data_IF_086291582861
#
_entry.id   IF_086291582861
#
_cell.length_a   1.000
_cell.length_b   1.000
_cell.length_c   1.000
_cell.angle_alpha   90.00
_cell.angle_beta   90.00
_cell.angle_gamma   90.00
#
_symmetry.space_group_name_H-M   'P 1'
#
loop_
_entity.id
_entity.type
_entity.pdbx_description
1 polymer ?
#
# COMPACT_ATOMS: atom_id res chain seq x y z
N UNK A 1 -27.27 -48.66 13.32
CA UNK A 1 -26.23 -48.88 14.09
C UNK A 1 -25.36 -48.06 14.74
N UNK A 2 -25.53 -48.11 16.02
CA UNK A 2 -24.50 -47.14 17.13
C UNK A 2 -23.26 -47.18 16.83
N UNK A 3 -22.20 -46.76 16.90
CA UNK A 3 -21.07 -47.03 18.17
C UNK A 3 -20.31 -45.22 18.66
N UNK A 4 -20.04 -44.81 19.88
CA UNK A 4 -19.97 -44.04 20.78
C UNK A 4 -18.29 -44.50 20.76
N UNK A 5 -17.39 -44.18 21.21
CA UNK A 5 -16.22 -44.06 21.82
C UNK A 5 -14.99 -42.86 21.47
N UNK A 6 -13.91 -42.81 22.51
CA UNK A 6 -14.48 -41.67 23.40
C UNK A 6 -12.72 -41.53 23.27
N UNK A 7 -12.34 -40.24 24.16
CA UNK A 7 -11.04 -39.90 24.61
C UNK A 7 -9.89 -40.51 24.04
N UNK A 8 -8.47 -39.83 24.27
CA UNK A 8 -7.46 -40.05 24.79
C UNK A 8 -6.68 -38.67 24.83
N UNK A 9 -6.32 -38.32 26.17
CA UNK A 9 -5.92 -37.14 26.57
C UNK A 9 -4.17 -37.75 26.70
N UNK A 10 -3.34 -37.26 25.86
CA UNK A 10 -1.67 -37.51 26.02
C UNK A 10 -1.26 -36.01 25.64
N UNK A 11 -0.96 -35.80 27.00
CA UNK A 11 0.05 -34.30 27.20
C UNK A 11 1.27 -35.08 26.98
N UNK A 12 1.99 -34.23 26.07
CA UNK A 12 3.66 -34.21 25.84
C UNK A 12 4.38 -32.88 25.61
N UNK A 13 4.94 -32.78 26.89
CA UNK A 13 5.79 -31.62 27.17
C UNK A 13 6.82 -32.19 26.59
N UNK A 14 7.79 -31.50 25.52
CA UNK A 14 9.33 -31.94 25.56
C UNK A 14 9.88 -30.28 24.91
N UNK A 15 10.05 -29.78 25.75
CA UNK A 15 11.07 -28.51 25.93
C UNK A 15 12.51 -29.15 25.13
N UNK A 16 12.72 -28.55 24.34
CA UNK A 16 14.41 -28.29 23.29
C UNK A 16 14.97 -27.27 23.35
N UNK A 17 15.65 -27.00 24.58
CA UNK A 17 16.52 -25.73 24.09
C UNK A 17 17.55 -25.83 23.31
N UNK A 18 17.98 -25.73 22.18
CA UNK A 18 19.56 -25.53 21.84
C UNK A 18 20.02 -24.97 21.72
N UNK A 19 20.87 -24.13 22.51
CA UNK A 19 21.86 -23.28 21.82
C UNK A 19 22.84 -23.77 21.30
N UNK A 20 22.64 -23.30 19.80
CA UNK A 20 24.30 -23.48 18.99
C UNK A 20 24.59 -21.71 18.79
N UNK A 21 25.33 -21.39 19.76
CA UNK A 21 26.64 -20.32 19.19
C UNK A 21 27.89 -21.30 18.22
N UNK A 22 27.60 -20.85 17.19
CA UNK A 22 29.22 -21.70 16.05
C UNK A 22 29.54 -20.43 15.10
N UNK A 23 30.48 -19.62 15.51
CA UNK A 23 31.29 -18.85 14.19
C UNK A 23 32.69 -18.96 14.21
N UNK A 24 33.31 -19.37 12.73
CA UNK A 24 34.72 -19.05 12.85
C UNK A 24 33.94 -19.63 10.94
N UNK A 25 34.59 -18.32 10.55
CA UNK A 25 35.15 -17.86 9.10
C UNK A 25 35.40 -18.48 7.56
N UNK A 26 35.92 -18.07 6.77
CA UNK A 26 35.99 -16.93 6.16
C UNK A 26 35.37 -16.53 4.55
N UNK A 27 35.24 -15.24 4.40
CA UNK A 27 35.84 -14.41 2.72
C UNK A 27 34.54 -14.94 1.92
N UNK A 28 34.17 -14.05 1.04
CA UNK A 28 34.45 -13.20 -0.26
C UNK A 28 34.22 -11.78 -0.18
N UNK A 29 34.66 -10.78 -0.72
CA UNK A 29 34.09 -10.20 -1.55
C UNK A 29 33.54 -10.80 -3.13
N UNK A 30 32.10 -9.76 -3.05
CA UNK A 30 31.24 -9.60 -4.30
C UNK A 30 30.88 -8.47 -4.77
N UNK A 31 30.79 -7.65 -5.23
CA UNK A 31 30.05 -7.00 -6.04
C UNK A 31 28.70 -7.35 -6.87
N UNK A 32 27.62 -6.96 -6.69
CA UNK A 32 26.20 -7.01 -7.21
C UNK A 32 25.90 -5.63 -6.72
N UNK A 33 26.00 -4.64 -7.51
CA UNK A 33 24.97 -3.52 -7.57
C UNK A 33 23.73 -3.52 -8.20
N UNK A 34 23.02 -3.58 -7.48
CA UNK A 34 21.22 -3.00 -6.99
C UNK A 34 20.80 -1.75 -7.22
N UNK A 35 20.52 -1.29 -8.20
CA UNK A 35 19.78 0.15 -8.24
C UNK A 35 18.75 0.11 -7.51
N UNK A 36 18.55 0.38 -6.17
CA UNK A 36 17.46 0.77 -5.75
C UNK A 36 17.31 2.45 -5.62
N UNK A 37 16.97 2.22 -6.82
CA UNK A 37 16.49 4.42 -6.62
C UNK A 37 15.61 4.77 -5.70
N UNK A 38 16.35 4.58 -4.16
CA UNK A 38 16.24 5.68 -2.98
C UNK A 38 16.32 7.11 -3.49
N UNK A 39 14.97 7.71 -3.97
CA UNK A 39 15.42 9.13 -4.05
C UNK A 39 15.09 10.01 -2.70
N UNK A 40 15.81 10.56 -1.87
CA UNK A 40 16.36 11.23 -1.11
C UNK A 40 15.68 12.69 -1.20
N UNK A 41 15.38 12.67 0.21
CA UNK A 41 14.04 14.12 0.46
C UNK A 41 15.06 15.24 0.56
N UNK A 42 15.27 16.29 -0.22
CA UNK A 42 15.53 17.86 0.15
C UNK A 42 14.20 18.33 1.10
N UNK A 43 14.95 18.66 2.22
CA UNK A 43 14.05 19.49 3.63
C UNK A 43 14.14 20.35 2.49
N UNK A 44 13.44 21.85 2.15
CA UNK A 44 13.28 23.09 2.40
C UNK A 44 12.14 23.63 3.79
N UNK A 45 12.48 24.24 4.34
CA UNK A 45 11.64 25.00 5.67
C UNK A 45 11.24 26.29 4.75
N UNK A 46 10.20 26.48 4.21
CA UNK A 46 9.39 27.90 4.35
C UNK A 46 8.03 27.59 4.49
N UNK A 47 7.49 28.10 5.30
CA UNK A 47 6.01 28.28 5.56
C UNK A 47 5.50 29.85 4.98
N UNK A 48 4.37 29.71 4.12
CA UNK A 48 3.46 30.45 4.37
C UNK A 48 2.12 30.24 3.43
N UNK A 49 0.87 30.62 3.79
CA UNK A 49 -0.61 30.14 3.01
C UNK A 49 -0.56 30.86 1.73
N UNK A 50 -1.05 29.93 0.60
CA UNK A 50 -1.64 30.88 -0.45
C UNK A 50 -2.84 29.44 -0.85
N UNK A 51 -3.99 30.27 -0.64
CA UNK A 51 -5.25 29.57 -1.23
C UNK A 51 -5.21 30.59 -2.52
N UNK A 52 -5.10 29.59 -3.73
CA UNK A 52 -5.80 30.47 -4.91
C UNK A 52 -5.32 29.00 -6.39
N UNK A 53 -5.88 28.99 -7.13
CA UNK A 53 -5.53 28.37 -8.37
C UNK A 53 -3.85 28.00 -8.76
N UNK A 54 -3.91 26.54 -9.05
CA UNK A 54 -3.28 26.01 -9.56
C UNK A 54 -3.97 24.82 -11.04
N UNK A 55 -3.87 25.89 -12.10
CA UNK A 55 -4.43 25.24 -13.41
C UNK A 55 -2.84 25.77 -14.48
N UNK A 56 -2.07 24.68 -13.86
CA UNK A 56 -1.34 24.71 -15.23
C UNK A 56 -0.39 23.32 -14.66
N UNK A 57 -0.35 22.05 -14.53
CA UNK A 57 0.66 21.09 -14.41
C UNK A 57 1.03 20.97 -16.15
N UNK A 58 1.48 21.34 -16.60
CA UNK A 58 1.73 21.36 -18.41
C UNK A 58 3.38 21.16 -18.05
N UNK A 59 3.41 20.09 -17.75
CA UNK A 59 4.33 18.72 -17.71
C UNK A 59 3.94 17.38 -17.71
N UNK A 60 3.67 17.08 -18.32
CA UNK A 60 2.78 15.12 -18.37
C UNK A 60 3.98 14.78 -17.49
N UNK A 61 3.43 14.12 -16.27
CA UNK A 61 4.42 13.58 -15.28
C UNK A 61 4.27 12.32 -16.12
N UNK A 62 6.31 12.11 -16.35
CA UNK A 62 6.68 10.62 -16.92
C UNK A 62 6.28 9.66 -16.21
N UNK A 63 5.32 8.63 -16.59
CA UNK A 63 5.10 7.37 -15.89
C UNK A 63 5.45 6.63 -16.69
N UNK A 64 5.89 5.38 -15.94
CA UNK A 64 6.22 3.66 -17.18
C UNK A 64 5.10 2.90 -16.56
N UNK A 65 4.41 2.28 -17.36
CA UNK A 65 3.52 1.39 -16.87
C UNK A 65 4.11 -0.23 -16.10
N UNK A 66 5.70 -0.53 -16.02
CA UNK A 66 6.53 -1.41 -15.69
C UNK A 66 6.55 -1.20 -13.88
N UNK A 67 6.92 0.45 -14.16
CA UNK A 67 7.89 1.15 -12.52
C UNK A 67 6.36 0.52 -11.72
N UNK A 68 6.60 0.43 -10.34
CA UNK A 68 6.11 0.45 -9.11
C UNK A 68 6.46 1.80 -8.56
N UNK A 69 5.35 2.31 -8.11
CA UNK A 69 5.14 3.88 -7.33
C UNK A 69 4.32 3.61 -6.36
N UNK A 70 4.64 4.55 -5.26
CA UNK A 70 3.59 4.84 -3.97
C UNK A 70 3.26 5.88 -3.89
N UNK A 71 3.84 6.81 -4.03
CA UNK A 71 3.53 8.71 -3.83
C UNK A 71 2.66 9.08 -4.91
N UNK A 72 1.79 9.99 -4.15
CA UNK A 72 0.61 10.65 -4.55
C UNK A 72 0.41 10.89 -5.78
N UNK A 73 1.47 11.56 -6.44
CA UNK A 73 1.21 12.24 -7.60
C UNK A 73 2.05 11.22 -9.21
N UNK A 74 2.74 10.38 -8.21
CA UNK A 74 3.11 9.07 -10.05
C UNK A 74 1.53 8.09 -9.62
N UNK A 75 1.12 7.61 -8.90
CA UNK A 75 0.24 7.20 -8.16
C UNK A 75 -1.11 7.19 -9.03
N UNK A 76 -1.22 8.74 -8.82
CA UNK A 76 -2.85 9.21 -9.32
C UNK A 76 -2.71 9.54 -11.12
N UNK A 77 -1.55 9.36 -11.28
CA UNK A 77 -1.27 9.79 -12.43
C UNK A 77 -1.36 8.43 -13.41
N UNK A 78 -0.74 7.21 -12.75
CA UNK A 78 -0.80 6.10 -13.15
C UNK A 78 -2.36 5.18 -13.09
N UNK A 79 -2.97 5.82 -12.08
CA UNK A 79 -4.78 5.19 -12.26
C UNK A 79 -5.15 6.10 -13.58
N UNK A 80 -4.56 7.41 -13.63
CA UNK A 80 -5.25 8.40 -14.57
C UNK A 80 -5.15 8.21 -15.64
N UNK A 81 -3.96 7.37 -16.59
CA UNK A 81 -3.64 6.80 -17.60
C UNK A 81 -4.20 5.28 -18.01
N UNK A 82 -3.71 4.38 -17.38
CA UNK A 82 -3.98 2.90 -17.18
C UNK A 82 -5.24 2.28 -16.88
N UNK A 83 -6.01 3.11 -16.09
CA UNK A 83 -7.34 2.72 -15.51
C UNK A 83 -7.31 1.37 -14.49
N UNK A 84 -6.07 1.29 -13.87
CA UNK A 84 -5.49 0.92 -12.46
C UNK A 84 -4.48 0.84 -11.81
N UNK A 85 -4.17 -0.12 -11.17
CA UNK A 85 -3.24 0.25 -9.96
C UNK A 85 -1.78 -0.16 -10.48
N UNK A 86 -0.69 0.35 -10.14
CA UNK A 86 0.59 0.09 -10.52
C UNK A 86 0.30 -1.69 -9.76
N UNK A 87 1.72 -2.33 -10.32
CA UNK A 87 1.60 -3.99 -9.67
C UNK A 87 1.91 -4.05 -8.23
N UNK A 88 2.69 -3.34 -7.69
CA UNK A 88 2.88 -3.12 -6.27
C UNK A 88 1.80 -3.14 -5.39
N UNK A 89 0.62 -3.26 -5.86
CA UNK A 89 -0.44 -2.84 -4.81
C UNK A 89 -1.09 -4.46 -4.98
N UNK A 90 -1.44 -4.30 -3.70
CA UNK A 90 -2.56 -6.10 -3.53
C UNK A 90 -3.59 -5.84 -2.69
N UNK A 91 -4.83 -6.26 -2.83
CA UNK A 91 -5.88 -6.23 -1.99
C UNK A 91 -5.70 -6.38 -0.37
N UNK A 92 -6.46 -6.22 0.05
CA UNK A 92 -6.46 -6.78 1.63
C UNK A 92 -6.38 -8.41 1.99
N UNK A 93 -7.31 -8.47 0.91
CA UNK A 93 -7.33 -10.20 0.75
C UNK A 93 -6.39 -10.71 0.48
N UNK A 94 -5.69 -10.21 -0.52
CA UNK A 94 -4.55 -10.65 -1.20
C UNK A 94 -3.11 -10.81 0.17
N UNK A 95 -3.21 -9.70 0.69
CA UNK A 95 -2.21 -9.30 1.43
C UNK A 95 -2.78 -10.63 3.18
N UNK A 96 -3.76 -11.03 3.12
CA UNK A 96 -4.27 -12.04 4.11
C UNK A 96 -3.63 -13.03 4.07
N UNK A 97 -3.90 -13.91 2.35
CA UNK A 97 -3.75 -14.96 2.10
C UNK A 97 -2.01 -14.97 2.38
N UNK A 98 -1.13 -14.05 2.28
CA UNK A 98 0.06 -13.76 2.14
C UNK A 98 0.68 -14.43 4.10
N UNK A 99 -0.11 -14.21 4.65
CA UNK A 99 -0.38 -14.06 6.50
C UNK A 99 -0.41 -12.70 6.90
N UNK A 100 -1.04 -11.84 6.37
CA UNK A 100 -1.53 -10.83 6.95
C UNK A 100 -2.25 -10.36 7.86
N UNK A 101 -2.01 -9.78 9.68
CA UNK A 101 -3.19 -9.58 10.47
C UNK A 101 -3.40 -8.31 10.27
N UNK A 102 -3.86 -7.85 9.22
CA UNK A 102 -4.37 -6.31 9.16
C UNK A 102 -4.16 -5.41 9.85
N UNK A 103 -2.75 -5.45 10.80
CA UNK A 103 -1.69 -4.26 11.06
C UNK A 103 -0.56 -4.88 11.48
N UNK A 104 0.25 -3.77 11.16
CA UNK A 104 1.71 -4.22 11.06
C UNK A 104 2.49 -5.42 10.07
N UNK A 105 3.56 -5.73 9.94
CA UNK A 105 4.13 -7.06 9.18
C UNK A 105 3.77 -6.90 7.49
N UNK A 106 2.88 -6.11 7.18
CA UNK A 106 2.56 -6.12 5.68
C UNK A 106 3.84 -6.46 4.68
N UNK A 107 4.78 -5.26 5.23
CA UNK A 107 6.39 -5.66 4.47
C UNK A 107 7.30 -6.93 5.17
N UNK A 108 6.82 -7.35 5.86
CA UNK A 108 7.61 -8.82 6.21
C UNK A 108 6.58 -10.03 5.02
N UNK A 109 5.59 -10.07 5.41
CA UNK A 109 5.03 -10.99 4.60
C UNK A 109 4.73 -10.61 3.00
N UNK A 110 4.73 -9.41 2.40
CA UNK A 110 4.69 -9.01 1.20
C UNK A 110 5.75 -7.94 0.51
N UNK A 111 7.46 -8.30 1.18
CA UNK A 111 8.01 -6.97 0.88
C UNK A 111 7.77 -6.46 -0.47
N UNK A 112 7.71 -5.20 -0.82
CA UNK A 112 7.58 -4.09 -1.70
C UNK A 112 6.08 -3.59 -2.11
N UNK A 113 4.85 -4.28 -1.44
CA UNK A 113 3.71 -4.05 -1.60
C UNK A 113 3.18 -3.34 -0.99
N UNK A 114 2.12 -2.52 -1.44
CA UNK A 114 1.72 -1.73 -0.52
C UNK A 114 -0.09 -2.15 -0.79
N UNK A 115 -1.09 -1.47 0.35
CA UNK A 115 -2.67 -2.20 0.13
C UNK A 115 -3.28 -1.48 -1.00
N UNK A 116 -3.80 -1.76 -1.85
CA UNK A 116 -5.03 -0.99 -3.03
C UNK A 116 -5.64 -1.78 -3.56
N UNK A 117 -6.67 -1.31 -3.82
CA UNK A 117 -7.97 -2.23 -4.93
C UNK A 117 -9.13 -2.41 -4.25
N UNK A 118 -9.48 -2.54 -3.09
CA UNK A 118 -10.88 -2.48 -2.52
C UNK A 118 -11.71 -1.62 -2.14
N UNK A 119 -13.09 -1.70 -2.34
CA UNK A 119 -13.68 -0.78 -2.47
C UNK A 119 -14.31 0.35 -1.36
N UNK A 120 -14.41 1.50 -2.00
CA UNK A 120 -14.18 2.12 -1.04
C UNK A 120 -15.98 2.44 -0.97
N UNK A 121 -16.22 2.27 0.63
CA UNK A 121 -17.55 2.66 0.14
C UNK A 121 -18.64 3.91 0.03
N UNK A 122 -18.03 5.23 0.55
CA UNK A 122 -18.57 6.44 0.67
C UNK A 122 -19.26 6.57 1.57
N UNK A 123 -19.46 6.10 2.69
CA UNK A 123 -20.76 5.74 3.84
C UNK A 123 -21.30 7.82 3.82
N UNK A 124 -20.12 8.51 4.14
CA UNK A 124 -19.90 9.52 4.63
C UNK A 124 -20.41 10.70 3.65
N UNK A 125 -20.83 10.08 2.11
CA UNK A 125 -21.28 10.77 0.71
C UNK A 125 -20.18 12.00 0.83
N UNK A 126 -19.12 12.32 1.08
CA UNK A 126 -17.86 12.94 1.28
C UNK A 126 -17.39 13.05 -0.70
N UNK A 127 -17.73 11.74 -1.35
CA UNK A 127 -16.98 11.79 -2.56
C UNK A 127 -18.40 12.17 -3.27
N UNK A 128 -18.38 12.82 -4.83
CA UNK A 128 -19.61 12.91 -5.64
C UNK A 128 -19.99 11.35 -6.08
N UNK A 129 -21.46 11.32 -5.94
CA UNK A 129 -22.72 9.99 -6.28
C UNK A 129 -22.81 10.07 -7.42
N UNK A 130 -22.89 9.35 -8.51
CA UNK A 130 -23.88 9.24 -9.45
C UNK A 130 -24.15 7.51 -9.62
N UNK A 131 -24.73 7.54 -10.07
CA UNK A 131 -26.03 5.63 -10.57
C UNK A 131 -24.43 4.84 -11.34
N UNK A 132 -24.62 3.87 -11.18
CA UNK A 132 -23.05 3.03 -11.53
C UNK A 132 -21.64 3.29 -11.14
N UNK A 133 -21.61 4.60 -10.64
CA UNK A 133 -20.41 4.79 -10.19
C UNK A 133 -20.21 4.44 -8.47
N UNK A 134 -19.28 3.36 -8.85
CA UNK A 134 -17.98 3.03 -7.59
C UNK A 134 -16.70 3.40 -7.43
N UNK A 135 -16.04 3.27 -6.02
CA UNK A 135 -15.01 3.86 -5.99
C UNK A 135 -14.39 2.91 -5.26
N UNK A 136 -12.79 2.82 -5.17
CA UNK A 136 -11.85 2.05 -4.60
C UNK A 136 -10.82 3.08 -3.93
N UNK A 137 -10.24 1.94 -3.30
CA UNK A 137 -9.23 2.94 -2.25
C UNK A 137 -7.58 2.10 -2.50
N UNK A 138 -6.66 3.09 -2.40
CA UNK A 138 -5.38 2.60 -2.29
C UNK A 138 -4.41 3.88 -1.41
N UNK A 139 -3.75 2.75 -0.77
CA UNK A 139 -2.44 3.38 0.15
C UNK A 139 -1.34 4.20 -0.49
N UNK A 140 -0.97 5.70 0.19
CA UNK A 140 -0.12 6.31 -0.61
C UNK A 140 1.12 6.98 0.08
N UNK A 141 2.52 6.38 0.03
CA UNK A 141 3.40 6.37 0.74
C UNK A 141 3.79 5.46 1.81
N UNK A 142 3.17 4.25 1.62
CA UNK A 142 3.62 3.40 2.33
C UNK A 142 4.84 3.16 2.52
N UNK A 143 5.81 2.21 3.20
CA UNK A 143 7.09 1.63 3.35
C UNK A 143 7.02 0.56 4.40
N UNK A 144 6.62 0.82 5.09
CA UNK A 144 6.99 -0.26 5.94
C UNK A 144 6.15 -0.11 7.35
N UNK A 145 5.34 -1.50 8.27
CA UNK A 145 5.18 -1.50 9.57
C UNK A 145 3.82 -1.30 9.18
N UNK A 146 3.05 -0.33 10.24
CA UNK A 146 2.14 0.14 10.35
C UNK A 146 1.33 0.99 8.90
N UNK A 147 0.09 0.61 8.57
CA UNK A 147 -0.35 1.97 6.98
C UNK A 147 -0.26 3.38 8.14
N UNK A 148 -0.07 4.08 7.07
CA UNK A 148 -0.32 5.19 7.20
C UNK A 148 -2.01 6.21 7.19
N UNK A 149 -2.03 7.73 7.13
CA UNK A 149 -3.37 8.42 7.06
C UNK A 149 -3.53 8.22 5.58
N UNK A 150 -2.81 8.55 4.67
CA UNK A 150 -2.97 8.84 2.92
C UNK A 150 -3.28 7.73 2.43
N UNK A 151 -4.00 8.05 1.36
CA UNK A 151 -4.96 7.52 0.43
C UNK A 151 -5.27 8.67 -0.84
N UNK A 152 -5.57 7.44 -1.60
CA UNK A 152 -6.09 7.60 -2.94
C UNK A 152 -7.91 6.64 -3.19
N UNK A 153 -8.30 7.88 -3.30
CA UNK A 153 -9.90 6.94 -3.66
C UNK A 153 -10.06 7.30 -4.89
N UNK A 154 -10.54 6.34 -5.71
CA UNK A 154 -11.19 6.55 -7.76
C UNK A 154 -11.57 5.68 -7.81
N UNK A 155 -12.80 6.42 -8.71
CA UNK A 155 -14.07 5.85 -9.60
C UNK A 155 -13.40 5.26 -10.92
N UNK A 156 -14.58 4.46 -11.34
CA UNK A 156 -14.87 3.55 -12.14
C UNK A 156 -14.35 4.04 -13.52
N UNK A 157 -15.35 5.70 -13.24
CA UNK A 157 -15.50 6.20 -14.48
C UNK A 157 -14.56 7.79 -14.50
N UNK A 158 -13.08 7.47 -13.98
CA UNK A 158 -12.53 8.30 -13.52
C UNK A 158 -12.03 9.47 -13.03
N UNK A 159 -13.11 9.67 -11.89
CA UNK A 159 -12.56 10.69 -10.87
C UNK A 159 -11.52 10.35 -10.38
N UNK A 160 -10.67 10.85 -9.36
CA UNK A 160 -9.29 10.82 -8.83
C UNK A 160 -9.73 11.57 -7.49
N UNK A 161 -9.01 11.16 -6.47
CA UNK A 161 -9.57 12.11 -5.19
C UNK A 161 -8.27 11.65 -4.00
N UNK A 162 -7.66 12.47 -3.56
CA UNK A 162 -6.44 12.00 -2.41
C UNK A 162 -6.87 12.76 -1.18
N UNK A 163 -6.98 11.84 0.04
CA UNK A 163 -6.99 12.04 1.44
C UNK A 163 -5.10 11.94 2.67
N UNK A 164 -5.05 13.37 3.25
CA UNK A 164 -3.75 13.09 3.91
C UNK A 164 -4.20 12.92 4.88
N UNK A 165 -5.74 12.57 5.29
CA UNK A 165 -6.33 13.04 7.11
C UNK A 165 -6.65 12.31 7.56
N UNK A 166 -6.96 10.29 6.70
CA UNK A 166 -7.56 9.13 7.07
C UNK A 166 -9.06 9.58 6.41
N UNK A 167 -9.44 10.05 5.21
CA UNK A 167 -10.70 10.46 4.76
C UNK A 167 -11.51 11.10 5.36
N UNK A 168 -10.87 12.12 6.29
CA UNK A 168 -11.50 13.64 7.14
C UNK A 168 -12.11 14.44 6.11
N UNK A 169 -10.74 14.59 4.71
CA UNK A 169 -10.92 15.75 3.67
C UNK A 169 -10.74 14.90 2.47
N UNK A 170 -10.93 15.71 0.75
CA UNK A 170 -10.44 15.10 -0.20
C UNK A 170 -10.16 16.46 -1.36
N UNK A 171 -8.75 16.41 -1.56
CA UNK A 171 -8.67 16.92 -2.79
C UNK A 171 -8.93 16.05 -4.17
N UNK A 172 -9.45 16.66 -5.19
CA UNK A 172 -9.54 16.32 -6.58
C UNK A 172 -8.10 16.17 -7.03
N UNK A 173 -7.47 15.15 -7.80
CA UNK A 173 -6.36 15.17 -8.89
C UNK A 173 -6.82 15.01 -9.94
N UNK A 174 -7.82 14.20 -10.33
CA UNK A 174 -8.48 14.07 -11.72
C UNK A 174 -9.89 13.74 -12.18
N UNK A 175 -10.33 13.87 -13.16
CA UNK A 175 -11.50 13.98 -13.55
C UNK A 175 -12.17 14.72 -14.29
N UNK A 176 -13.29 15.08 -14.90
CA UNK A 176 -13.79 16.17 -14.79
C UNK A 176 -15.23 16.13 -13.91
#
# INVERSE_FOLDING_TARGET
MQKLLAFFLAMLLSVSVIAGCGSNSPKTNDKQTTKTTTVNTTKSNNGQNTTANVKANSGKIKISESAAYTDKEHVAAYINEYKRLPHNYITKNEAKKLGWQTKGTLDKVAPGKSIGGDRYGNYEGKLPKKNGRNWKECDIDYVKGNRNAKRIVFSNDGLIYYTGDHYKSFSKLYGK
#
